data_IF_683279042860
#
_entry.id   IF_683279042860
#
_cell.length_a   1.000
_cell.length_b   1.000
_cell.length_c   1.000
_cell.angle_alpha   90.00
_cell.angle_beta   90.00
_cell.angle_gamma   90.00
#
_symmetry.space_group_name_H-M   'P 1'
#
loop_
_entity.id
_entity.type
_entity.pdbx_description
1 polymer ?
#
# COMPACT_ATOMS: atom_id res chain seq x y z
N UNK A 1 -17.44 -15.72 16.00
CA UNK A 1 -17.29 -14.25 16.04
C UNK A 1 -15.78 -13.88 15.93
N UNK A 2 -14.28 -14.39 16.56
CA UNK A 2 -13.12 -13.91 16.02
C UNK A 2 -12.57 -15.21 15.36
N UNK A 3 -12.89 -16.16 15.24
CA UNK A 3 -12.61 -17.24 13.64
C UNK A 3 -13.15 -16.55 12.38
N UNK A 4 -14.29 -16.18 12.53
CA UNK A 4 -14.96 -16.03 11.15
C UNK A 4 -14.19 -14.78 10.57
N UNK A 5 -13.68 -13.94 11.48
CA UNK A 5 -13.37 -12.77 11.09
C UNK A 5 -11.68 -13.00 10.55
N UNK A 6 -10.69 -13.96 11.15
CA UNK A 6 -9.67 -14.81 10.52
C UNK A 6 -9.55 -15.45 9.55
N UNK A 7 -10.71 -16.29 9.60
CA UNK A 7 -10.94 -17.20 8.28
C UNK A 7 -11.50 -16.41 7.33
N UNK A 8 -11.96 -15.10 7.20
CA UNK A 8 -11.83 -14.02 6.50
C UNK A 8 -11.16 -13.22 5.26
N UNK A 9 -10.30 -12.77 6.14
CA UNK A 9 -8.25 -11.97 6.31
C UNK A 9 -8.18 -12.84 5.38
N UNK A 10 -7.71 -14.44 5.95
CA UNK A 10 -7.05 -15.64 5.41
C UNK A 10 -7.41 -15.95 4.27
N UNK A 11 -8.76 -15.55 3.83
CA UNK A 11 -9.39 -15.61 2.94
C UNK A 11 -9.37 -14.90 1.54
N UNK A 12 -9.33 -13.85 1.85
CA UNK A 12 -8.38 -12.79 0.83
C UNK A 12 -6.95 -12.67 1.15
N UNK A 13 -6.34 -12.83 1.78
CA UNK A 13 -5.22 -13.13 1.61
C UNK A 13 -4.78 -13.79 0.70
N UNK A 14 -4.95 -15.52 0.99
CA UNK A 14 -4.96 -16.23 -0.48
C UNK A 14 -5.50 -15.75 -1.82
N UNK A 15 -7.01 -15.03 -1.79
CA UNK A 15 -7.26 -14.58 -3.10
C UNK A 15 -6.10 -13.89 -4.06
N UNK A 16 -5.88 -12.67 -2.82
CA UNK A 16 -4.88 -11.54 -3.34
C UNK A 16 -3.49 -12.10 -3.28
N UNK A 17 -2.79 -13.49 -3.01
CA UNK A 17 -1.75 -14.14 -3.15
C UNK A 17 -1.54 -14.84 -4.49
N UNK A 18 -3.27 -15.41 -5.00
CA UNK A 18 -2.59 -15.85 -6.32
C UNK A 18 -2.61 -14.99 -7.22
N UNK A 19 -3.42 -13.95 -7.06
CA UNK A 19 -3.01 -12.23 -7.79
C UNK A 19 -1.55 -11.51 -8.31
N UNK A 20 -1.18 -11.54 -7.07
CA UNK A 20 0.54 -11.50 -7.39
C UNK A 20 0.94 -12.23 -7.60
N UNK A 21 0.85 -13.75 -8.05
CA UNK A 21 2.20 -14.75 -8.27
C UNK A 21 0.78 -14.81 -9.84
N UNK A 22 0.31 -14.39 -10.26
CA UNK A 22 0.12 -14.26 -12.08
C UNK A 22 0.69 -13.01 -12.34
N UNK A 23 0.61 -12.20 -11.26
CA UNK A 23 1.66 -10.39 -11.84
C UNK A 23 3.33 -11.01 -12.18
N UNK A 24 3.47 -11.93 -10.99
CA UNK A 24 5.33 -12.37 -11.46
C UNK A 24 5.26 -13.28 -12.47
N UNK A 25 4.65 -14.15 -12.69
CA UNK A 25 4.68 -14.92 -13.96
C UNK A 25 5.03 -13.88 -15.43
N UNK A 26 3.72 -12.67 -15.06
CA UNK A 26 3.57 -11.73 -16.36
C UNK A 26 5.00 -11.17 -16.34
N UNK A 27 5.52 -10.78 -15.28
CA UNK A 27 6.55 -9.87 -14.83
C UNK A 27 7.68 -10.85 -16.00
N UNK A 28 7.97 -12.11 -15.68
CA UNK A 28 9.13 -12.90 -15.63
C UNK A 28 9.17 -13.38 -17.05
N UNK A 29 7.72 -13.54 -17.65
CA UNK A 29 7.52 -13.43 -19.16
C UNK A 29 8.16 -11.86 -19.76
N UNK A 30 7.76 -10.75 -19.18
CA UNK A 30 8.15 -9.91 -19.76
C UNK A 30 9.65 -9.87 -20.45
N UNK A 31 10.43 -10.22 -18.87
CA UNK A 31 12.28 -10.31 -18.52
C UNK A 31 12.33 -11.23 -19.76
N UNK A 32 11.77 -12.52 -20.13
CA UNK A 32 12.22 -13.40 -21.08
C UNK A 32 11.88 -12.45 -22.69
N UNK A 33 11.05 -11.71 -22.95
CA UNK A 33 10.71 -11.20 -24.50
C UNK A 33 11.92 -9.74 -24.53
N UNK A 34 11.93 -9.35 -23.49
CA UNK A 34 13.22 -8.63 -23.49
C UNK A 34 14.80 -8.85 -23.30
N UNK A 35 14.92 -10.24 -23.16
CA UNK A 35 15.81 -10.55 -23.59
C UNK A 35 15.99 -11.33 -24.90
N UNK A 36 14.91 -11.99 -25.32
CA UNK A 36 14.77 -12.29 -27.14
C UNK A 36 15.13 -11.31 -27.59
N UNK A 37 14.33 -10.18 -27.63
CA UNK A 37 14.64 -8.59 -28.19
C UNK A 37 15.84 -8.09 -28.52
N UNK A 38 17.12 -8.34 -27.11
CA UNK A 38 17.84 -8.32 -27.21
C UNK A 38 19.03 -9.14 -28.13
N UNK A 39 18.67 -10.53 -28.64
CA UNK A 39 19.10 -11.30 -29.08
C UNK A 39 19.08 -11.08 -30.56
N UNK A 40 17.72 -10.52 -31.16
CA UNK A 40 17.70 -10.09 -32.32
C UNK A 40 18.03 -9.07 -32.92
N UNK A 41 18.41 -7.80 -31.90
CA UNK A 41 19.01 -7.12 -31.95
C UNK A 41 20.61 -7.18 -32.44
N UNK A 42 21.12 -8.19 -31.73
CA UNK A 42 22.59 -8.87 -32.15
C UNK A 42 22.46 -9.77 -33.53
N UNK A 43 21.41 -10.38 -33.75
CA UNK A 43 20.96 -10.74 -34.87
C UNK A 43 21.09 -10.42 -36.18
N UNK A 44 20.42 -9.45 -35.81
CA UNK A 44 19.70 -7.99 -37.12
C UNK A 44 21.07 -7.40 -37.89
N UNK A 45 22.31 -7.19 -36.70
CA UNK A 45 23.34 -6.59 -36.78
C UNK A 45 24.79 -7.46 -37.49
N UNK A 46 24.17 -8.87 -37.31
CA UNK A 46 25.04 -9.42 -38.20
C UNK A 46 24.88 -10.12 -39.22
N UNK A 47 23.58 -10.07 -39.25
CA UNK A 47 22.86 -10.72 -40.59
C UNK A 47 22.27 -10.21 -41.78
N UNK A 48 21.41 -9.40 -41.09
CA UNK A 48 20.56 -7.96 -42.32
C UNK A 48 20.62 -6.94 -42.43
N UNK A 49 21.89 -6.21 -42.06
CA UNK A 49 22.67 -5.04 -42.35
C UNK A 49 23.65 -5.51 -43.04
N UNK A 50 24.22 -6.80 -43.20
CA UNK A 50 25.44 -6.87 -44.50
C UNK A 50 24.55 -7.03 -45.95
N UNK A 51 23.27 -7.53 -45.83
CA UNK A 51 22.41 -7.49 -47.47
C UNK A 51 21.25 -6.31 -47.64
N UNK A 52 21.05 -5.38 -46.28
CA UNK A 52 20.29 -4.10 -46.83
C UNK A 52 20.77 -3.52 -45.39
N UNK A 53 21.39 -2.17 -45.38
CA UNK A 53 21.64 -1.40 -44.59
C UNK A 53 20.57 -0.69 -44.39
N UNK A 54 19.61 -0.43 -44.99
CA UNK A 54 18.20 0.34 -45.00
C UNK A 54 16.96 -0.46 -44.05
N UNK A 55 17.10 -1.87 -44.47
CA UNK A 55 16.09 -2.64 -44.14
C UNK A 55 16.69 -3.05 -42.21
N UNK A 56 18.10 -3.33 -42.15
CA UNK A 56 18.74 -2.87 -40.81
C UNK A 56 18.31 -2.08 -40.08
N UNK A 57 18.50 -0.60 -40.30
CA UNK A 57 18.47 0.04 -39.61
C UNK A 57 17.17 0.26 -38.77
N UNK A 58 16.19 -0.03 -39.74
CA UNK A 58 14.33 -0.19 -39.50
C UNK A 58 13.85 -0.84 -38.43
N UNK A 59 14.84 -2.26 -38.26
CA UNK A 59 14.70 -3.54 -37.66
C UNK A 59 15.22 -2.71 -36.48
N UNK A 60 16.07 -2.34 -36.65
CA UNK A 60 16.91 -1.65 -35.34
C UNK A 60 16.15 -0.77 -34.13
N UNK A 61 15.18 0.15 -34.59
CA UNK A 61 14.44 1.30 -34.83
C UNK A 61 13.66 0.45 -34.03
N UNK A 62 12.65 -0.45 -34.66
CA UNK A 62 11.89 -1.30 -34.66
C UNK A 62 11.79 -1.68 -32.88
N UNK A 63 12.89 -2.91 -33.15
CA UNK A 63 13.63 -3.41 -31.72
C UNK A 63 13.73 -2.63 -30.38
N UNK A 64 14.32 -1.09 -30.90
CA UNK A 64 14.50 -0.35 -29.51
C UNK A 64 12.91 0.29 -29.12
N UNK A 65 12.66 0.56 -30.32
CA UNK A 65 10.66 1.40 -29.75
C UNK A 65 10.21 -0.13 -28.96
N UNK A 66 9.54 -1.32 -29.07
CA UNK A 66 9.30 -1.95 -28.76
C UNK A 66 10.47 -2.68 -27.08
N UNK A 67 11.43 -2.31 -26.85
CA UNK A 67 11.97 -2.63 -25.67
C UNK A 67 11.59 -1.86 -24.81
N UNK A 68 11.25 -0.32 -25.14
CA UNK A 68 10.90 0.85 -24.49
C UNK A 68 9.61 0.75 -24.10
N UNK A 69 8.43 0.12 -25.04
CA UNK A 69 7.26 -0.43 -24.60
C UNK A 69 7.84 -1.11 -23.23
N UNK A 70 8.10 -2.58 -23.99
CA UNK A 70 8.42 -3.20 -22.96
C UNK A 70 8.50 -3.02 -21.38
N UNK A 71 9.64 -2.10 -21.25
CA UNK A 71 10.29 -1.49 -20.10
C UNK A 71 8.69 -0.87 -19.58
N UNK A 72 7.99 0.18 -20.18
CA UNK A 72 7.06 1.05 -19.32
C UNK A 72 5.77 0.14 -18.93
N UNK A 73 5.94 -0.91 -19.59
CA UNK A 73 4.91 -2.33 -19.22
C UNK A 73 5.21 -2.80 -17.85
N UNK A 74 6.51 -3.23 -18.09
CA UNK A 74 7.32 -3.67 -16.99
C UNK A 74 7.12 -3.14 -15.71
N UNK A 75 7.44 -1.85 -15.58
CA UNK A 75 7.24 -1.06 -14.54
C UNK A 75 5.68 -0.84 -14.43
N UNK A 76 4.88 -0.79 -14.86
CA UNK A 76 3.68 -0.53 -14.66
C UNK A 76 2.96 -2.32 -14.00
N UNK A 77 3.72 -3.22 -14.61
CA UNK A 77 3.16 -4.40 -13.98
C UNK A 77 3.48 -4.24 -12.60
N UNK A 78 4.65 -4.19 -12.53
CA UNK A 78 5.40 -4.30 -11.03
C UNK A 78 4.69 -3.43 -10.07
N UNK A 79 4.25 -2.06 -10.11
CA UNK A 79 3.42 -1.54 -9.17
C UNK A 79 1.93 -2.18 -9.07
N UNK A 80 1.71 -2.55 -10.20
CA UNK A 80 0.59 -3.52 -9.98
C UNK A 80 0.77 -4.69 -8.64
N UNK A 81 1.87 -5.91 -8.84
CA UNK A 81 2.34 -6.38 -8.08
C UNK A 81 2.81 -6.04 -6.81
N UNK A 82 2.83 -4.79 -6.54
CA UNK A 82 3.46 -4.52 -5.26
C UNK A 82 1.99 -4.38 -4.38
N UNK A 83 1.28 -3.22 -5.01
CA UNK A 83 -0.49 -3.36 -4.83
C UNK A 83 -0.64 -4.37 -4.44
N UNK A 84 -0.86 -5.89 -5.03
CA UNK A 84 -1.62 -6.61 -4.49
C UNK A 84 -0.61 -7.40 -3.45
N UNK A 85 0.93 -7.33 -3.33
CA UNK A 85 1.56 -7.52 -2.13
C UNK A 85 1.05 -6.87 -0.67
N UNK A 86 0.81 -5.91 -1.11
CA UNK A 86 0.77 -4.59 0.17
C UNK A 86 -1.31 -5.24 0.34
N UNK A 87 -2.24 -5.09 -0.20
CA UNK A 87 -2.89 -6.05 0.43
C UNK A 87 -3.16 -7.52 1.18
N UNK A 88 -2.33 -8.40 0.79
CA UNK A 88 -2.14 -9.44 1.45
C UNK A 88 -1.19 -9.12 2.48
N UNK A 89 -0.44 -8.35 2.70
CA UNK A 89 0.48 -7.62 3.84
C UNK A 89 -0.40 -7.38 4.65
N UNK A 90 -1.36 -6.30 4.45
CA UNK A 90 -2.68 -5.59 5.27
C UNK A 90 -3.30 -6.89 5.82
N UNK A 91 -3.79 -7.97 5.05
CA UNK A 91 -4.94 -9.11 5.74
C UNK A 91 -3.81 -9.78 6.49
N UNK A 92 -2.47 -10.37 6.23
CA UNK A 92 -2.25 -10.78 7.08
C UNK A 92 -1.30 -10.33 8.14
N UNK A 93 -1.11 -8.83 8.33
CA UNK A 93 -0.76 -8.04 9.73
C UNK A 93 -1.88 -8.17 10.05
N UNK A 94 -3.49 -8.06 9.88
CA UNK A 94 -4.43 -7.52 10.75
C UNK A 94 -4.99 -9.03 11.33
N UNK A 95 -4.53 -10.62 10.75
CA UNK A 95 -4.45 -11.60 11.47
C UNK A 95 -3.69 -12.39 12.42
N UNK A 96 -2.67 -11.43 12.41
CA UNK A 96 -1.32 -11.12 13.48
C UNK A 96 -1.95 -10.39 14.45
N UNK A 97 -2.63 -9.24 14.39
CA UNK A 97 -3.18 -8.11 15.24
C UNK A 97 -4.46 -9.09 15.97
N UNK A 98 -4.93 -9.50 15.59
CA UNK A 98 -6.37 -10.44 16.13
C UNK A 98 -5.56 -11.29 17.12
N UNK A 99 -4.44 -12.42 16.87
CA UNK A 99 -3.90 -13.18 17.50
C UNK A 99 -2.76 -12.69 18.39
N UNK A 100 -2.88 -11.17 18.78
CA UNK A 100 -2.03 -10.41 20.03
C UNK A 100 -0.80 -10.11 19.85
N UNK A 101 -0.26 -10.50 18.03
CA UNK A 101 1.32 -10.16 17.73
C UNK A 101 0.84 -8.93 16.73
N UNK A 102 1.59 -7.63 17.52
CA UNK A 102 1.66 -6.41 16.79
C UNK A 102 2.63 -6.04 16.72
N UNK A 103 3.74 -6.74 16.55
CA UNK A 103 4.92 -6.83 15.72
C UNK A 103 5.15 -6.49 14.43
N UNK A 104 4.30 -6.27 13.28
CA UNK A 104 4.13 -5.43 12.19
C UNK A 104 4.36 -4.15 12.02
N UNK A 105 3.68 -3.45 13.72
CA UNK A 105 2.80 -2.43 13.52
C UNK A 105 4.31 -1.67 14.33
N UNK A 106 4.31 -0.12 13.92
CA UNK A 106 5.40 0.76 14.95
C UNK A 106 4.90 0.94 16.00
N UNK A 107 6.17 1.02 16.83
CA UNK A 107 5.75 1.11 18.70
C UNK A 107 4.96 2.53 18.96
N UNK A 108 5.85 3.22 18.07
CA UNK A 108 5.93 4.78 18.48
C UNK A 108 6.75 5.42 19.86
N UNK A 109 7.98 4.65 19.39
CA UNK A 109 8.83 5.32 20.58
C UNK A 109 9.35 6.33 20.61
N UNK A 110 9.30 7.12 19.33
CA UNK A 110 9.73 8.74 19.19
C UNK A 110 8.47 9.48 19.34
N UNK A 111 6.73 8.49 20.62
CA UNK A 111 6.31 9.99 21.02
C UNK A 111 6.33 9.97 22.34
N UNK A 112 7.28 9.37 23.22
CA UNK A 112 7.89 8.84 24.70
C UNK A 112 8.02 9.67 25.13
N UNK A 113 7.39 10.48 26.00
CA UNK A 113 7.78 12.11 26.54
C UNK A 113 8.02 11.93 28.12
N UNK A 114 9.44 11.96 28.68
CA UNK A 114 9.19 11.93 30.49
C UNK A 114 8.98 12.44 31.09
N UNK A 115 8.29 13.81 30.54
CA UNK A 115 8.14 14.87 31.45
C UNK A 115 6.52 15.08 31.51
N UNK A 116 5.70 14.18 30.99
CA UNK A 116 4.53 14.21 31.09
C UNK A 116 3.63 13.35 31.93
N UNK A 117 3.00 13.68 32.74
CA UNK A 117 2.26 12.95 33.83
C UNK A 117 2.20 11.96 33.91
N UNK A 118 1.44 11.86 33.11
CA UNK A 118 0.61 10.27 32.20
C UNK A 118 0.97 9.25 31.21
N UNK A 119 2.12 9.68 30.88
CA UNK A 119 2.83 9.05 29.87
C UNK A 119 4.07 7.59 30.25
N UNK A 120 4.09 7.33 31.69
CA UNK A 120 4.61 6.28 32.27
C UNK A 120 3.39 5.36 32.88
N UNK A 121 2.26 5.33 33.12
CA UNK A 121 1.52 4.73 34.10
C UNK A 121 0.40 4.08 32.81
N UNK A 122 0.20 4.36 31.93
CA UNK A 122 -0.33 3.93 30.63
C UNK A 122 0.27 3.80 29.39
N UNK A 123 0.94 2.51 29.29
CA UNK A 123 1.38 1.99 28.68
C UNK A 123 1.36 2.19 26.86
N UNK A 124 1.26 3.62 26.73
CA UNK A 124 0.75 4.30 25.85
C UNK A 124 1.96 4.08 24.37
N UNK A 125 2.50 4.67 24.52
CA UNK A 125 3.61 3.82 23.30
C UNK A 125 4.72 3.04 24.44
N UNK A 126 5.41 2.46 23.11
CA UNK A 126 6.22 1.55 23.20
C UNK A 126 5.53 0.08 22.58
N UNK A 127 6.86 -0.91 22.36
CA UNK A 127 6.43 -2.39 22.42
C UNK A 127 5.23 -2.40 23.29
N UNK A 128 4.29 -3.35 22.47
CA UNK A 128 3.37 -3.62 22.74
C UNK A 128 2.02 -2.76 23.79
N UNK A 129 2.12 -1.45 23.76
CA UNK A 129 1.79 -0.11 23.81
C UNK A 129 0.32 -0.22 23.11
N UNK A 130 -0.18 0.76 23.81
CA UNK A 130 -1.81 0.71 23.14
C UNK A 130 -2.10 1.50 21.96
N UNK A 131 -0.78 2.22 21.76
CA UNK A 131 -0.77 2.99 20.39
C UNK A 131 0.37 1.99 19.31
N UNK A 132 0.55 1.09 19.48
CA UNK A 132 1.17 -0.07 18.69
C UNK A 132 0.29 -1.17 18.81
N UNK A 133 -1.21 -1.11 19.32
CA UNK A 133 -2.14 -1.78 18.90
C UNK A 133 -3.07 -1.26 18.63
N UNK A 134 -2.88 0.11 18.29
CA UNK A 134 -4.32 0.85 17.71
C UNK A 134 -3.88 1.29 16.17
N UNK A 135 -1.95 1.03 15.95
CA UNK A 135 -1.99 1.67 15.13
C UNK A 135 -1.72 1.16 13.59
N UNK A 136 -2.72 1.70 12.44
CA UNK A 136 -2.75 0.90 11.07
C UNK A 136 -2.38 2.30 9.90
N UNK A 137 -1.92 3.29 10.46
CA UNK A 137 -1.80 4.41 9.88
C UNK A 137 -0.35 3.86 8.87
N UNK A 138 -0.61 4.85 7.47
CA UNK A 138 0.56 4.54 6.66
C UNK A 138 1.38 5.49 6.16
N UNK A 139 1.24 6.47 6.80
CA UNK A 139 2.01 7.49 6.39
C UNK A 139 2.44 8.42 8.12
N UNK A 140 3.79 9.21 7.77
CA UNK A 140 4.32 9.73 9.00
C UNK A 140 3.03 10.98 9.28
N UNK A 141 2.78 11.52 8.29
CA UNK A 141 1.32 12.21 9.30
C UNK A 141 0.48 11.83 9.58
N UNK A 142 0.10 10.68 9.28
CA UNK A 142 -1.58 10.22 9.91
C UNK A 142 -0.71 9.64 11.10
N UNK A 143 0.48 8.98 11.65
CA UNK A 143 1.09 8.23 12.59
C UNK A 143 1.35 9.08 14.15
N UNK A 144 1.67 10.81 13.58
CA UNK A 144 1.88 12.08 14.37
C UNK A 144 0.47 12.08 14.63
N UNK A 145 -0.75 12.31 14.18
CA UNK A 145 -2.14 12.37 13.95
C UNK A 145 -2.74 11.70 15.35
N UNK A 146 -2.43 10.32 14.97
CA UNK A 146 -3.03 9.16 15.86
C UNK A 146 -2.23 9.69 17.32
N UNK A 147 -1.04 9.51 17.01
CA UNK A 147 -0.55 9.99 18.37
C UNK A 147 -0.68 11.07 19.39
N UNK A 148 -1.15 12.34 18.58
CA UNK A 148 -1.53 13.32 18.90
C UNK A 148 -2.88 13.27 19.66
N UNK A 149 -3.53 12.63 18.74
CA UNK A 149 -5.21 12.35 19.20
C UNK A 149 -5.00 11.72 20.31
N UNK A 150 -4.40 10.41 20.55
CA UNK A 150 -4.30 9.50 22.10
C UNK A 150 -3.72 10.34 22.94
N UNK A 151 -2.91 11.69 22.80
CA UNK A 151 -2.10 12.30 24.25
C UNK A 151 -2.99 13.51 24.42
N UNK A 152 -4.08 14.25 23.08
CA UNK A 152 -4.72 15.00 23.31
C UNK A 152 -6.28 14.88 23.12
N UNK A 153 -6.80 14.01 24.03
CA UNK A 153 -8.16 13.50 23.73
C UNK A 153 -8.94 14.92 23.89
N UNK A 154 -10.08 14.99 22.97
CA UNK A 154 -11.31 15.96 23.26
C UNK A 154 -11.93 15.80 24.34
N UNK A 155 -12.47 16.59 25.30
CA UNK A 155 -13.53 16.83 25.89
C UNK A 155 -15.16 16.96 25.41
N UNK A 156 -14.99 17.38 24.47
CA UNK A 156 -16.26 18.06 23.45
C UNK A 156 -17.17 16.55 23.46
N UNK A 157 -18.25 16.48 23.72
CA UNK A 157 -19.01 15.39 23.55
C UNK A 157 -19.45 15.13 22.00
N UNK A 158 -19.73 16.25 21.80
CA UNK A 158 -20.29 16.50 20.03
C UNK A 158 -19.28 15.53 19.17
N UNK A 159 -17.45 15.97 19.41
CA UNK A 159 -16.84 15.77 18.77
C UNK A 159 -16.11 14.49 19.07
N UNK A 160 -16.60 14.32 20.21
CA UNK A 160 -16.19 12.48 20.53
C UNK A 160 -17.46 11.57 19.52
N UNK A 161 -18.92 11.79 19.84
CA UNK A 161 -19.74 11.39 18.90
C UNK A 161 -19.68 11.45 17.48
N UNK A 162 -18.57 12.67 17.24
CA UNK A 162 -18.91 12.24 15.76
C UNK A 162 -17.47 11.57 14.88
N UNK A 163 -16.49 11.44 15.44
CA UNK A 163 -15.14 10.75 15.38
C UNK A 163 -15.91 8.95 15.73
N UNK A 164 -16.54 8.77 16.70
CA UNK A 164 -17.75 7.54 17.07
C UNK A 164 -18.22 6.97 15.72
N UNK A 165 -18.75 8.09 14.93
CA UNK A 165 -19.82 7.95 13.89
C UNK A 165 -19.05 7.42 13.07
N UNK A 166 -18.32 8.17 12.32
CA UNK A 166 -17.01 8.04 11.32
C UNK A 166 -16.39 6.74 11.44
N UNK A 167 -15.78 6.14 12.68
CA UNK A 167 -15.18 4.71 12.81
C UNK A 167 -16.62 3.70 12.81
N UNK A 168 -17.50 4.01 13.00
CA UNK A 168 -18.31 2.49 12.69
C UNK A 168 -18.48 2.77 11.10
N UNK A 169 -19.11 3.44 10.56
CA UNK A 169 -19.09 3.82 9.21
C UNK A 169 -17.50 3.33 8.18
N UNK A 170 -16.54 3.19 8.74
CA UNK A 170 -15.69 2.94 8.23
C UNK A 170 -14.89 1.50 9.02
N UNK A 171 -16.24 1.37 9.87
CA UNK A 171 -16.02 -0.54 10.12
C UNK A 171 -16.56 -1.23 8.88
N UNK A 172 -17.37 -0.84 8.55
CA UNK A 172 -18.77 -1.54 7.46
C UNK A 172 -18.17 -1.35 6.01
N UNK A 173 -16.83 -0.96 5.83
CA UNK A 173 -16.44 -0.90 4.15
C UNK A 173 -14.92 -1.24 4.77
N UNK A 174 -15.14 -2.48 4.79
CA UNK A 174 -13.86 -3.30 4.86
C UNK A 174 -12.78 -3.46 3.20
N UNK A 175 -13.44 -3.23 2.66
CA UNK A 175 -12.43 -3.34 1.43
C UNK A 175 -12.07 -2.10 1.15
N UNK A 176 -12.79 -1.22 1.63
CA UNK A 176 -11.76 0.23 1.24
C UNK A 176 -11.00 0.34 1.97
N UNK A 177 -10.76 0.16 3.44
CA UNK A 177 -9.94 0.51 4.17
C UNK A 177 -8.99 -0.85 3.54
N UNK A 178 -8.73 -2.20 3.18
CA UNK A 178 -8.01 -2.26 2.72
C UNK A 178 -6.89 -1.66 1.88
N UNK A 179 -8.05 -1.33 0.40
CA UNK A 179 -7.48 -0.76 -0.46
C UNK A 179 -6.80 0.70 -0.14
N UNK A 180 -7.24 1.12 0.90
CA UNK A 180 -6.43 2.76 1.12
C UNK A 180 -4.72 2.60 2.14
N UNK A 181 -4.89 1.56 2.98
CA UNK A 181 -3.85 0.54 3.33
C UNK A 181 -2.75 0.70 2.43
N UNK A 182 -3.37 -0.62 1.19
CA UNK A 182 -2.47 -0.77 0.18
C UNK A 182 -2.11 0.04 -0.85
N UNK A 183 -2.31 1.19 -0.89
CA UNK A 183 -2.43 2.82 -1.54
C UNK A 183 -1.51 3.44 -1.01
N UNK A 184 -1.57 3.23 0.86
CA UNK A 184 -0.75 4.20 0.96
C UNK A 184 0.24 3.94 1.35
N UNK A 185 0.64 2.69 1.36
CA UNK A 185 2.08 1.63 1.45
C UNK A 185 3.24 2.08 0.03
N UNK A 186 2.20 1.75 -0.75
CA UNK A 186 2.66 2.30 -2.08
C UNK A 186 3.24 3.37 -2.36
N UNK A 187 2.92 4.26 -2.04
CA UNK A 187 2.70 5.99 -2.22
C UNK A 187 4.18 6.09 -1.10
N UNK A 188 4.25 5.91 -0.14
CA UNK A 188 5.29 5.97 0.90
C UNK A 188 6.62 5.10 0.59
N UNK A 189 6.40 3.67 -0.33
CA UNK A 189 7.75 3.36 -0.84
C UNK A 189 7.84 4.17 -1.93
N UNK A 190 7.29 4.99 -2.65
CA UNK A 190 7.67 6.10 -4.00
C UNK A 190 7.99 7.12 -3.80
N UNK A 191 7.79 7.48 -2.31
CA UNK A 191 8.37 8.63 -2.22
C UNK A 191 6.84 9.99 -2.48
N UNK A 192 6.09 9.08 -2.98
CA UNK A 192 4.84 10.22 -3.74
C UNK A 192 3.53 10.34 -2.68
N UNK A 193 3.58 10.89 -2.05
CA UNK A 193 2.53 11.13 -0.58
C UNK A 193 1.12 11.76 -1.48
N UNK A 194 1.45 12.77 -3.19
CA UNK A 194 0.52 13.58 -3.47
C UNK A 194 -0.17 12.72 -4.05
N UNK A 195 0.08 10.98 -4.37
CA UNK A 195 -1.02 10.56 -5.20
C UNK A 195 -2.26 9.72 -4.35
N UNK A 196 -1.80 9.87 -2.98
CA UNK A 196 -2.95 9.54 -2.17
C UNK A 196 -4.18 10.39 -1.84
N UNK A 197 -3.71 11.80 -2.60
CA UNK A 197 -5.35 12.61 -2.17
C UNK A 197 -5.99 12.74 -4.17
N UNK A 198 -5.39 12.30 -4.72
CA UNK A 198 -6.49 11.72 -5.81
C UNK A 198 -7.53 10.39 -6.04
N UNK A 199 -7.32 9.92 -4.52
CA UNK A 199 -8.27 8.90 -4.29
C UNK A 199 -8.93 9.28 -3.20
N UNK A 200 -9.34 10.69 -3.09
CA UNK A 200 -10.15 11.45 -2.14
C UNK A 200 -11.66 11.89 -3.11
N UNK A 201 -11.75 11.43 -4.27
CA UNK A 201 -12.76 11.64 -5.06
C UNK A 201 -13.34 10.80 -5.37
N UNK A 202 -13.02 9.46 -5.03
CA UNK A 202 -14.18 8.15 -5.21
C UNK A 202 -14.62 7.84 -3.70
N UNK A 203 -14.68 8.52 -3.13
CA UNK A 203 -15.45 8.08 -2.21
C UNK A 203 -16.87 9.28 -1.97
N UNK A 204 -18.25 8.86 -2.58
CA UNK A 204 -19.54 9.10 -2.10
C UNK A 204 -19.81 8.76 -0.36
N UNK A 205 -18.92 9.31 0.57
CA UNK A 205 -19.42 8.76 1.82
C UNK A 205 -20.49 9.41 2.67
N UNK A 206 -21.76 8.47 2.72
CA UNK A 206 -22.71 9.01 3.16
C UNK A 206 -23.12 10.10 3.97
N UNK A 207 -21.51 10.48 4.85
CA UNK A 207 -21.77 11.22 6.18
C UNK A 207 -20.65 12.34 6.06
N UNK A 208 -21.01 13.49 5.99
CA UNK A 208 -20.04 14.60 5.95
C UNK A 208 -19.37 14.75 7.45
N UNK A 209 -19.32 13.85 8.39
CA UNK A 209 -18.29 13.87 9.82
C UNK A 209 -17.10 13.53 8.97
N UNK A 210 -17.13 12.33 8.19
CA UNK A 210 -16.05 12.09 7.79
C UNK A 210 -14.50 13.19 7.18
N UNK A 211 -15.79 14.16 6.70
CA UNK A 211 -14.85 15.13 5.98
C UNK A 211 -14.26 16.22 6.98
N UNK A 212 -14.73 16.23 8.08
CA UNK A 212 -14.02 17.09 9.10
C UNK A 212 -13.22 16.56 9.79
N UNK A 213 -12.85 15.57 9.71
CA UNK A 213 -11.79 14.42 10.42
C UNK A 213 -10.39 14.12 9.71
N UNK A 214 -10.78 14.55 7.94
CA UNK A 214 -9.61 14.78 7.79
C UNK A 214 -8.74 15.94 7.44
N UNK A 215 -10.00 16.94 7.81
CA UNK A 215 -9.18 18.80 8.07
C UNK A 215 -8.69 18.85 9.36
N UNK A 216 -9.38 18.11 9.96
CA UNK A 216 -8.75 18.92 11.14
C UNK A 216 -7.27 18.37 12.11
#
# INVERSE_FOLDING_TARGET
MKQEIIDRYEALAKLYRQESDKKKLHLRFISWLRLALFGLIILTFVYLIPISHLAGWFTVIACLAAFLWLVKKSVYTEKQLNYFLNLVDVNVNEVKAIRRDFSPFAPGNEFIHPDHDYSYDLDLFGENSFFQFLNRTVTFGGKNRLAESIQNSSQDAETIRQKQLAIIELAETLDWRQQFLASGRNAENMGSVGSLLQQREVIELKSTAFLKISIL
#
